data_IF_146696096236
#
_entry.id   IF_146696096236
#
_cell.length_a   1.000
_cell.length_b   1.000
_cell.length_c   1.000
_cell.angle_alpha   90.00
_cell.angle_beta   90.00
_cell.angle_gamma   90.00
#
_symmetry.space_group_name_H-M   'P 1'
#
loop_
_entity.id
_entity.type
_entity.pdbx_description
1 polymer ?
#
# COMPACT_ATOMS: atom_id res chain seq x y z
N UNK A 1 18.42 -39.18 20.51
CA UNK A 1 17.05 -38.96 20.02
C UNK A 1 17.26 -37.65 18.96
N UNK A 2 16.76 -38.22 17.81
CA UNK A 2 16.52 -36.73 16.38
C UNK A 2 15.61 -35.85 17.37
N UNK A 3 16.16 -34.77 17.42
CA UNK A 3 14.85 -33.63 17.93
C UNK A 3 13.85 -33.31 16.70
N UNK A 4 12.31 -34.17 17.55
CA UNK A 4 11.32 -33.71 16.54
C UNK A 4 11.69 -32.70 15.78
N UNK A 5 11.27 -32.83 14.20
CA UNK A 5 11.95 -32.26 13.04
C UNK A 5 10.60 -31.82 12.47
N UNK A 6 9.70 -30.46 12.39
CA UNK A 6 8.67 -30.18 11.45
C UNK A 6 9.32 -30.19 10.58
N UNK A 7 8.76 -30.47 9.14
CA UNK A 7 9.60 -30.48 8.04
C UNK A 7 7.82 -28.83 6.87
N UNK A 8 8.44 -28.28 6.59
CA UNK A 8 7.47 -27.35 5.83
C UNK A 8 7.83 -27.77 4.48
N UNK A 9 7.04 -28.00 3.76
CA UNK A 9 7.55 -28.13 2.11
C UNK A 9 6.58 -27.09 1.03
N UNK A 10 7.68 -26.15 0.50
CA UNK A 10 6.86 -25.45 -0.07
C UNK A 10 6.44 -25.75 -1.58
N UNK A 11 5.19 -26.41 -1.94
CA UNK A 11 5.19 -26.35 -3.49
C UNK A 11 4.68 -25.40 -4.29
N UNK A 12 4.35 -25.71 -5.79
CA UNK A 12 3.71 -24.73 -6.39
C UNK A 12 2.32 -25.05 -6.53
N UNK A 13 1.41 -24.75 -6.18
CA UNK A 13 0.10 -25.24 -5.89
C UNK A 13 -0.81 -24.12 -6.51
N UNK A 14 -1.66 -24.58 -7.58
CA UNK A 14 -3.10 -24.01 -7.91
C UNK A 14 -4.02 -23.12 -6.40
N UNK A 15 -3.16 -22.29 -6.39
CA UNK A 15 -4.17 -21.25 -5.32
C UNK A 15 -4.64 -19.92 -6.27
N UNK A 16 -5.82 -19.07 -5.50
CA UNK A 16 -5.78 -18.01 -5.49
C UNK A 16 -4.74 -17.11 -5.43
N UNK A 17 -4.19 -16.72 -6.49
CA UNK A 17 -3.18 -15.65 -6.53
C UNK A 17 -3.46 -14.43 -7.57
N UNK A 18 -3.99 -13.50 -6.57
CA UNK A 18 -3.78 -11.81 -6.92
C UNK A 18 -3.16 -12.01 -8.43
N UNK A 19 -4.19 -11.45 -9.28
CA UNK A 19 -3.37 -11.47 -10.60
C UNK A 19 -3.26 -9.39 -11.08
N UNK A 20 -1.90 -9.28 -10.83
CA UNK A 20 -1.85 -7.74 -11.32
C UNK A 20 -2.79 -6.99 -12.46
N UNK A 21 -3.33 -7.76 -13.46
CA UNK A 21 -3.94 -7.35 -14.47
C UNK A 21 -5.32 -6.63 -13.67
N UNK A 22 -5.89 -7.04 -12.63
CA UNK A 22 -7.16 -6.69 -11.49
C UNK A 22 -7.04 -6.06 -10.51
N UNK A 23 -5.99 -5.56 -9.99
CA UNK A 23 -4.88 -4.70 -9.00
C UNK A 23 -5.75 -3.61 -9.44
N UNK A 24 -5.63 -2.71 -8.26
CA UNK A 24 -5.61 -0.75 -7.90
C UNK A 24 -3.92 -0.91 -7.39
N UNK A 25 -3.67 1.04 -7.97
CA UNK A 25 -2.34 1.30 -7.43
C UNK A 25 -1.00 1.15 -7.92
N UNK A 26 0.02 1.60 -7.75
CA UNK A 26 1.29 1.97 -8.38
C UNK A 26 2.16 0.39 -8.21
N UNK A 27 2.01 0.01 -7.19
CA UNK A 27 2.66 -1.13 -7.31
C UNK A 27 2.21 -2.78 -7.29
N UNK A 28 1.14 -2.49 -8.07
CA UNK A 28 -0.01 -3.68 -8.38
C UNK A 28 0.80 -4.79 -8.33
N UNK A 29 1.76 -4.98 -9.67
CA UNK A 29 2.56 -5.64 -10.24
C UNK A 29 3.78 -6.60 -9.03
N UNK A 30 4.97 -5.69 -8.27
CA UNK A 30 4.99 -5.87 -7.21
C UNK A 30 4.50 -6.96 -6.20
N UNK A 31 3.54 -6.15 -5.70
CA UNK A 31 2.52 -6.66 -5.01
C UNK A 31 1.68 -7.87 -5.26
N UNK A 32 1.47 -8.24 -6.55
CA UNK A 32 0.91 -9.83 -7.04
C UNK A 32 2.01 -10.78 -7.43
N UNK A 33 3.01 -10.85 -7.19
CA UNK A 33 4.32 -11.27 -6.84
C UNK A 33 4.54 -11.78 -5.27
N UNK A 34 4.42 -10.99 -4.48
CA UNK A 34 4.16 -11.07 -3.25
C UNK A 34 3.56 -11.44 -2.49
N UNK A 35 2.05 -11.40 -3.14
CA UNK A 35 0.89 -12.08 -2.65
C UNK A 35 0.80 -13.57 -2.88
N UNK A 36 1.33 -14.08 -4.07
CA UNK A 36 1.87 -15.40 -4.89
C UNK A 36 2.92 -15.82 -3.92
N UNK A 37 3.96 -15.56 -3.48
CA UNK A 37 4.95 -16.15 -2.42
C UNK A 37 4.35 -16.36 -0.85
N UNK A 38 3.79 -15.06 -0.25
CA UNK A 38 2.94 -15.08 0.50
C UNK A 38 2.11 -16.45 0.90
N UNK A 39 1.17 -16.39 -0.32
CA UNK A 39 0.19 -17.71 -0.57
C UNK A 39 0.82 -18.85 -0.28
N UNK A 40 1.49 -18.97 -0.71
CA UNK A 40 2.78 -20.54 -1.13
C UNK A 40 3.13 -20.91 0.45
N UNK A 41 3.42 -19.93 0.85
CA UNK A 41 4.10 -20.36 2.17
C UNK A 41 3.08 -20.20 3.33
N UNK A 42 2.33 -19.55 3.25
CA UNK A 42 1.30 -19.81 4.29
C UNK A 42 0.39 -21.35 3.80
N UNK A 43 0.16 -22.19 2.49
CA UNK A 43 -0.40 -23.02 2.73
C UNK A 43 0.81 -24.08 3.15
N UNK A 44 1.75 -24.21 2.91
CA UNK A 44 2.91 -24.90 3.18
C UNK A 44 3.06 -25.32 4.86
N UNK A 45 2.65 -23.93 5.27
CA UNK A 45 2.72 -24.10 6.88
C UNK A 45 0.83 -25.11 7.30
N UNK A 46 -0.14 -24.41 6.78
CA UNK A 46 -1.20 -25.43 6.64
C UNK A 46 -1.46 -26.72 6.88
N UNK A 47 -0.30 -27.00 5.55
CA UNK A 47 -0.20 -28.71 5.14
C UNK A 47 0.55 -29.01 6.67
N UNK A 48 1.66 -28.58 6.93
CA UNK A 48 2.69 -29.52 7.57
C UNK A 48 2.21 -29.35 8.99
N UNK A 49 1.45 -28.37 9.60
CA UNK A 49 0.91 -27.75 10.80
C UNK A 49 -0.73 -28.68 10.91
N UNK A 50 -1.59 -28.28 10.04
CA UNK A 50 -2.50 -28.64 10.28
C UNK A 50 -3.75 -27.99 11.18
N UNK A 51 -4.14 -28.72 12.11
CA UNK A 51 -5.17 -28.33 13.33
C UNK A 51 -4.00 -27.97 14.19
N UNK A 52 -2.41 -27.90 14.06
CA UNK A 52 -1.27 -27.55 15.10
C UNK A 52 -1.20 -26.03 14.59
N UNK A 53 -1.50 -25.49 13.63
CA UNK A 53 -1.65 -24.03 13.16
C UNK A 53 -2.74 -23.00 14.08
N UNK A 54 -2.61 -22.72 15.08
CA UNK A 54 -3.51 -21.97 15.64
C UNK A 54 -4.21 -20.62 14.97
N UNK A 55 -2.97 -20.42 14.22
CA UNK A 55 -2.66 -18.67 13.68
C UNK A 55 -1.61 -18.41 12.61
N UNK A 56 -1.61 -17.96 11.59
CA UNK A 56 -1.15 -17.61 10.58
C UNK A 56 -1.18 -16.09 10.30
N UNK A 57 -0.34 -15.22 10.60
CA UNK A 57 0.41 -13.62 9.72
C UNK A 57 1.52 -13.48 9.34
N UNK A 58 1.64 -12.79 8.28
CA UNK A 58 2.28 -11.77 7.65
C UNK A 58 3.61 -10.10 8.71
N UNK A 59 4.32 -10.77 9.54
CA UNK A 59 4.61 -9.20 9.72
C UNK A 59 4.80 -8.42 8.95
N UNK A 60 4.11 -6.81 8.78
CA UNK A 60 4.10 -5.97 8.26
C UNK A 60 5.33 -5.41 7.82
N UNK A 61 6.53 -5.52 7.88
CA UNK A 61 8.05 -4.54 7.72
C UNK A 61 8.62 -5.76 7.27
N UNK A 62 8.49 -6.60 6.27
CA UNK A 62 9.18 -7.36 5.56
C UNK A 62 9.47 -6.38 4.36
N UNK A 63 10.73 -5.26 4.58
CA UNK A 63 10.86 -5.11 3.62
C UNK A 63 11.58 -6.86 2.12
N UNK A 64 10.52 -6.75 0.98
CA UNK A 64 10.70 -7.82 0.32
C UNK A 64 12.25 -7.46 -0.50
N UNK A 65 13.16 -7.91 0.72
CA UNK A 65 14.64 -7.98 -0.02
C UNK A 65 15.34 -8.43 -1.37
N UNK A 66 15.09 -7.82 -2.24
CA UNK A 66 15.45 -8.42 -3.92
C UNK A 66 16.88 -7.92 -3.55
N UNK A 67 17.82 -9.22 -4.03
CA UNK A 67 19.43 -9.48 -3.75
C UNK A 67 19.61 -8.14 -4.65
N UNK A 68 20.76 -7.46 -4.46
CA UNK A 68 20.90 -6.06 -5.83
C UNK A 68 22.08 -7.26 -6.77
N UNK A 69 22.28 -8.02 -6.82
CA UNK A 69 22.65 -8.79 -8.09
C UNK A 69 21.56 -9.41 -8.99
N UNK A 70 20.30 -9.25 -8.46
CA UNK A 70 19.11 -9.60 -9.73
C UNK A 70 18.26 -8.60 -9.72
N UNK A 71 18.33 -7.82 -10.54
CA UNK A 71 17.50 -6.75 -11.07
C UNK A 71 17.90 -4.95 -10.29
N UNK A 72 18.74 -4.03 -11.18
CA UNK A 72 18.35 -3.16 -11.36
C UNK A 72 17.01 -3.15 -11.24
N UNK A 73 16.55 -2.13 -10.57
CA UNK A 73 15.19 -1.90 -10.48
C UNK A 73 14.57 -1.18 -11.32
N UNK A 74 15.07 -1.00 -12.59
CA UNK A 74 14.86 -0.63 -13.90
C UNK A 74 14.38 -2.37 -14.79
N UNK A 75 13.92 -3.25 -14.11
CA UNK A 75 13.76 -4.71 -14.77
C UNK A 75 12.20 -5.27 -14.18
N UNK A 76 11.39 -4.76 -13.46
CA UNK A 76 10.41 -5.34 -12.90
C UNK A 76 9.40 -5.89 -13.57
N UNK A 77 9.64 -6.63 -14.83
CA UNK A 77 8.76 -6.52 -15.31
C UNK A 77 8.12 -8.23 -15.79
N UNK A 78 6.80 -8.92 -16.42
CA UNK A 78 6.74 -10.26 -16.81
C UNK A 78 7.68 -10.37 -17.60
N UNK A 79 7.81 -9.59 -18.87
CA UNK A 79 9.31 -10.32 -19.46
C UNK A 79 10.38 -10.28 -18.99
N UNK A 80 11.10 -10.17 -17.91
CA UNK A 80 12.10 -10.43 -17.29
C UNK A 80 11.78 -11.66 -16.51
N UNK A 81 10.61 -11.66 -15.99
CA UNK A 81 10.44 -12.53 -15.20
C UNK A 81 9.97 -14.59 -16.14
N UNK A 82 9.80 -14.03 -17.30
CA UNK A 82 9.43 -14.93 -18.36
C UNK A 82 10.80 -15.19 -18.96
N UNK A 83 11.45 -14.62 -19.01
CA UNK A 83 12.62 -14.84 -19.63
C UNK A 83 13.93 -15.57 -18.58
N UNK A 84 13.33 -15.13 -17.36
CA UNK A 84 14.07 -16.18 -15.57
C UNK A 84 13.56 -17.52 -15.88
N UNK A 85 12.18 -17.72 -16.04
CA UNK A 85 11.59 -18.76 -15.61
C UNK A 85 11.06 -19.16 -14.12
N UNK A 86 11.74 -18.43 -13.45
CA UNK A 86 11.75 -18.46 -12.08
C UNK A 86 11.71 -16.98 -11.43
N UNK A 87 10.77 -16.88 -10.00
CA UNK A 87 11.03 -15.66 -9.47
C UNK A 87 10.84 -16.17 -7.66
N UNK A 88 12.39 -15.28 -7.64
CA UNK A 88 12.98 -15.23 -6.27
C UNK A 88 12.54 -13.88 -5.20
N UNK A 89 11.49 -14.42 -4.06
CA UNK A 89 11.55 -13.51 -3.11
C UNK A 89 11.70 -13.47 -1.49
N UNK A 90 12.48 -12.65 -1.32
CA UNK A 90 13.18 -13.18 0.13
C UNK A 90 12.94 -12.20 1.27
N UNK A 91 12.71 -12.16 2.42
CA UNK A 91 12.97 -11.19 3.83
C UNK A 91 11.03 -11.60 3.85
N UNK A 92 10.19 -12.77 3.59
CA UNK A 92 9.01 -12.99 4.36
C UNK A 92 9.15 -13.36 5.36
N UNK A 93 8.30 -12.09 6.31
CA UNK A 93 8.20 -12.73 7.59
C UNK A 93 6.87 -13.62 8.31
N UNK A 94 7.15 -14.75 8.00
CA UNK A 94 5.74 -15.26 9.10
C UNK A 94 5.89 -15.35 10.07
N UNK A 95 4.81 -15.26 10.74
CA UNK A 95 4.41 -15.35 12.44
C UNK A 95 3.37 -16.72 12.59
N UNK A 96 3.68 -17.00 12.91
CA UNK A 96 2.84 -18.54 13.63
C UNK A 96 2.25 -18.25 14.86
N UNK A 97 1.23 -18.94 15.27
CA UNK A 97 0.95 -19.36 16.67
C UNK A 97 0.70 -20.77 16.97
N UNK A 98 1.49 -21.99 17.65
CA UNK A 98 1.51 -23.40 17.05
C UNK A 98 1.16 -23.72 19.09
N UNK A 99 0.83 -24.94 19.44
CA UNK A 99 0.81 -25.25 20.52
C UNK A 99 2.14 -25.27 21.41
N UNK A 100 2.03 -25.37 22.57
CA UNK A 100 3.86 -25.62 23.57
C UNK A 100 4.39 -27.06 23.16
N UNK A 101 3.69 -27.50 23.17
CA UNK A 101 4.71 -29.00 22.82
C UNK A 101 4.64 -28.80 21.19
N UNK A 102 5.00 -28.00 20.10
CA UNK A 102 5.48 -27.96 18.81
C UNK A 102 6.83 -28.01 18.99
N UNK A 103 7.45 -28.75 18.35
CA UNK A 103 9.29 -28.56 17.69
C UNK A 103 9.47 -26.97 17.53
N UNK A 104 10.36 -27.09 17.86
CA UNK A 104 11.08 -25.17 17.24
C UNK A 104 12.00 -25.66 16.53
N UNK A 105 12.51 -26.65 15.93
CA UNK A 105 13.08 -27.17 14.45
C UNK A 105 12.49 -27.84 13.76
N UNK A 106 12.71 -26.62 12.88
CA UNK A 106 12.07 -26.85 11.40
C UNK A 106 12.77 -26.79 9.85
N UNK A 107 12.51 -27.86 9.23
CA UNK A 107 13.27 -27.98 7.48
C UNK A 107 12.52 -27.50 6.68
N UNK A 108 12.63 -26.49 5.77
CA UNK A 108 12.11 -25.60 4.87
C UNK A 108 12.63 -26.36 3.72
N UNK A 109 11.58 -27.13 2.59
CA UNK A 109 11.80 -28.21 1.55
C UNK A 109 11.18 -27.16 0.45
N UNK A 110 11.80 -27.18 -0.72
CA UNK A 110 11.19 -26.63 -2.17
C UNK A 110 11.23 -27.13 -3.30
N UNK A 111 10.24 -27.47 -3.82
CA UNK A 111 10.12 -28.55 -4.60
C UNK A 111 11.41 -28.02 -5.63
N UNK A 112 11.93 -29.72 -6.26
CA UNK A 112 13.47 -29.70 -7.14
C UNK A 112 13.19 -29.07 -8.62
N UNK A 113 11.88 -29.19 -8.60
CA UNK A 113 11.46 -28.57 -10.29
C UNK A 113 11.75 -27.12 -10.47
N UNK A 114 11.74 -26.43 -8.89
CA UNK A 114 11.83 -24.89 -8.88
C UNK A 114 13.36 -24.44 -8.38
N UNK A 115 14.24 -25.21 -8.38
CA UNK A 115 15.81 -25.40 -7.76
C UNK A 115 16.02 -24.18 -6.86
N UNK A 116 16.81 -24.93 -5.97
CA UNK A 116 17.60 -23.94 -4.40
C UNK A 116 16.73 -23.31 -3.49
N UNK A 117 16.58 -24.57 -2.19
CA UNK A 117 16.96 -24.40 -1.26
C UNK A 117 17.22 -25.23 -0.37
N UNK A 118 18.46 -25.66 -0.55
CA UNK A 118 19.02 -26.32 0.46
C UNK A 118 19.35 -25.65 1.91
N UNK A 119 18.35 -25.33 2.58
CA UNK A 119 18.99 -24.58 4.28
C UNK A 119 18.44 -25.68 4.99
N UNK A 120 19.96 -26.53 5.03
CA UNK A 120 20.24 -27.39 5.98
C UNK A 120 20.25 -25.71 7.09
N UNK A 121 19.67 -25.74 8.34
CA UNK A 121 20.26 -24.85 9.27
C UNK A 121 21.76 -25.32 9.89
N UNK A 122 22.54 -24.77 9.13
CA UNK A 122 24.14 -25.25 9.93
C UNK A 122 24.90 -23.61 9.60
N UNK A 123 24.41 -22.54 10.92
CA UNK A 123 25.47 -21.51 11.01
C UNK A 123 26.69 -21.70 10.37
N UNK A 124 27.34 -21.02 9.38
CA UNK A 124 28.64 -20.49 9.17
C UNK A 124 28.79 -19.55 8.23
N UNK A 125 29.77 -18.31 8.72
CA UNK A 125 30.14 -17.52 7.60
C UNK A 125 30.71 -17.31 6.38
N UNK A 126 29.93 -16.53 4.83
CA UNK A 126 30.81 -15.43 4.71
C UNK A 126 30.16 -14.85 3.86
N UNK A 127 29.58 -13.26 3.71
CA UNK A 127 28.77 -12.40 2.98
C UNK A 127 27.17 -12.34 3.52
N UNK A 128 26.51 -11.71 4.04
CA UNK A 128 25.40 -12.32 5.37
C UNK A 128 24.38 -12.39 4.15
N UNK A 129 23.79 -13.48 3.12
CA UNK A 129 22.00 -13.55 3.01
C UNK A 129 21.75 -14.26 4.74
N UNK A 130 21.03 -12.94 5.82
CA UNK A 130 20.75 -13.62 6.53
C UNK A 130 19.93 -14.70 6.72
N UNK A 131 20.49 -15.45 7.61
CA UNK A 131 20.28 -16.88 7.82
C UNK A 131 18.65 -17.28 8.08
N UNK A 132 18.18 -17.73 7.61
CA UNK A 132 16.21 -18.19 8.07
C UNK A 132 16.70 -18.59 9.60
N UNK A 133 16.22 -17.37 10.49
CA UNK A 133 15.72 -17.55 12.07
C UNK A 133 14.45 -17.53 12.82
N UNK A 134 14.32 -18.64 13.49
CA UNK A 134 13.26 -18.51 14.18
C UNK A 134 13.23 -17.70 15.46
N UNK A 135 12.27 -17.70 16.16
CA UNK A 135 12.03 -16.55 17.35
C UNK A 135 10.81 -17.18 18.44
N UNK A 136 11.14 -17.77 19.17
CA UNK A 136 9.69 -18.43 20.15
C UNK A 136 9.93 -17.56 21.07
N UNK A 137 8.25 -17.03 21.56
CA UNK A 137 7.58 -16.50 21.95
C UNK A 137 6.37 -17.03 22.85
N UNK A 138 6.60 -17.73 24.42
CA UNK A 138 5.62 -18.22 25.00
C UNK A 138 4.63 -17.33 25.42
N UNK A 139 3.28 -17.80 25.20
CA UNK A 139 2.06 -16.88 25.60
C UNK A 139 0.99 -17.69 26.66
N UNK A 140 0.38 -17.20 26.71
CA UNK A 140 -0.68 -18.35 28.06
C UNK A 140 -1.43 -19.91 27.52
N UNK A 141 -1.61 -19.82 26.39
CA UNK A 141 -1.95 -21.19 26.10
C UNK A 141 -1.19 -21.82 24.72
N UNK A 142 -0.83 -21.13 24.18
CA UNK A 142 0.40 -21.04 22.82
C UNK A 142 1.84 -20.62 22.61
N UNK A 143 2.60 -20.59 21.71
CA UNK A 143 3.46 -20.12 21.51
C UNK A 143 3.68 -19.77 20.22
N UNK A 144 4.28 -18.47 20.46
CA UNK A 144 4.29 -17.80 19.07
C UNK A 144 5.74 -17.86 18.29
N UNK A 145 5.78 -18.38 16.92
CA UNK A 145 7.33 -18.37 16.02
C UNK A 145 7.09 -17.12 15.23
N UNK A 146 8.38 -16.44 15.20
CA UNK A 146 8.40 -15.45 14.39
C UNK A 146 9.67 -15.82 12.97
N UNK A 147 9.04 -15.74 12.10
CA UNK A 147 10.31 -16.71 10.92
C UNK A 147 10.80 -15.22 10.40
N UNK A 148 12.35 -15.00 10.61
CA UNK A 148 13.20 -13.79 9.78
C UNK A 148 13.80 -14.29 8.51
N UNK A 149 13.56 -13.94 7.28
CA UNK A 149 14.44 -14.10 6.42
C UNK A 149 14.38 -15.03 5.45
N UNK A 150 13.03 -15.92 5.42
CA UNK A 150 12.27 -16.63 4.82
C UNK A 150 12.51 -16.22 3.17
N UNK A 151 12.78 -16.63 2.38
CA UNK A 151 12.92 -17.04 0.84
C UNK A 151 11.97 -17.63 0.08
N UNK A 152 12.04 -17.46 -0.87
CA UNK A 152 10.92 -18.73 -1.80
C UNK A 152 11.19 -18.42 -3.01
N UNK A 153 11.14 -19.33 -3.74
CA UNK A 153 11.34 -19.44 -5.30
C UNK A 153 9.97 -20.22 -6.11
N UNK A 154 9.57 -19.39 -6.82
CA UNK A 154 8.27 -19.47 -7.43
C UNK A 154 8.88 -19.22 -9.35
N UNK A 155 8.41 -20.71 -9.61
CA UNK A 155 8.52 -20.99 -11.05
C UNK A 155 7.09 -19.73 -11.96
N UNK A 156 7.73 -19.48 -12.94
CA UNK A 156 6.81 -18.25 -13.64
C UNK A 156 5.37 -18.59 -14.11
N UNK A 157 5.16 -20.06 -14.20
CA UNK A 157 3.59 -20.99 -14.42
C UNK A 157 3.00 -21.03 -13.25
N UNK A 158 3.40 -20.40 -12.05
CA UNK A 158 2.81 -20.10 -10.70
C UNK A 158 1.62 -19.17 -10.72
N UNK A 159 2.40 -18.25 -11.74
CA UNK A 159 2.02 -16.81 -11.67
C UNK A 159 0.54 -16.63 -12.70
N UNK A 160 -0.78 -16.16 -12.57
CA UNK A 160 -1.58 -16.24 -13.68
C UNK A 160 -1.07 -15.65 -15.02
N UNK A 161 -0.02 -14.47 -15.15
CA UNK A 161 0.30 -13.94 -16.32
C UNK A 161 1.45 -15.10 -17.18
N UNK A 162 1.52 -16.38 -16.60
CA UNK A 162 2.38 -16.93 -17.00
C UNK A 162 1.75 -17.04 -18.76
N UNK A 163 1.24 -17.48 -19.07
CA UNK A 163 0.83 -17.22 -20.64
C UNK A 163 1.16 -16.04 -21.66
N UNK A 164 1.07 -15.03 -20.61
CA UNK A 164 1.19 -13.51 -21.76
C UNK A 164 2.53 -13.71 -22.61
N UNK A 165 2.31 -12.96 -24.04
CA UNK A 165 3.33 -12.80 -24.85
C UNK A 165 3.82 -11.18 -24.71
N UNK A 166 4.64 -10.86 -23.92
CA UNK A 166 5.48 -9.89 -24.27
C UNK A 166 5.56 -9.03 -25.28
N UNK A 167 6.00 -9.63 -26.14
CA UNK A 167 6.70 -9.44 -27.45
C UNK A 167 5.30 -8.75 -28.35
N UNK A 168 3.91 -9.49 -28.19
CA UNK A 168 2.53 -8.87 -28.77
C UNK A 168 1.66 -7.85 -27.91
N UNK A 169 2.78 -7.52 -27.05
CA UNK A 169 2.32 -6.27 -25.63
C UNK A 169 1.62 -5.19 -26.32
N UNK A 170 0.54 -4.45 -26.10
CA UNK A 170 -0.02 -3.01 -26.40
C UNK A 170 0.07 -2.17 -25.45
N UNK A 171 1.25 -2.58 -24.30
CA UNK A 171 0.95 -1.62 -23.26
C UNK A 171 -0.42 -0.98 -22.35
N UNK A 172 -0.76 -1.78 -21.85
CA UNK A 172 -2.65 -1.62 -21.57
C UNK A 172 -2.38 -0.73 -20.23
N UNK A 173 -3.57 0.20 -20.02
CA UNK A 173 -3.48 1.44 -19.04
C UNK A 173 -2.89 0.43 -17.58
N UNK A 174 -3.65 -0.31 -17.10
CA UNK A 174 -3.09 -1.47 -15.82
C UNK A 174 -1.74 -1.58 -15.48
N UNK A 175 -1.06 -2.47 -17.21
CA UNK A 175 -0.01 -2.56 -16.67
C UNK A 175 1.29 -1.20 -16.43
N UNK A 176 0.83 0.38 -16.39
CA UNK A 176 1.67 1.33 -16.49
C UNK A 176 1.86 1.36 -15.43
N UNK A 177 3.35 1.07 -14.64
CA UNK A 177 3.71 1.67 -13.65
C UNK A 177 4.67 2.47 -13.53
N UNK A 178 5.16 3.21 -12.48
CA UNK A 178 5.97 4.29 -12.65
C UNK A 178 7.63 4.02 -12.19
N UNK A 179 8.26 4.33 -12.98
CA UNK A 179 9.70 3.80 -12.91
C UNK A 179 10.45 5.09 -12.48
N UNK A 180 10.72 5.07 -11.21
CA UNK A 180 11.82 6.32 -9.80
C UNK A 180 12.75 6.40 -10.75
N UNK A 181 13.43 7.15 -11.81
CA UNK A 181 14.46 8.08 -11.95
C UNK A 181 13.70 9.41 -12.70
N UNK A 182 14.69 10.48 -12.12
CA UNK A 182 14.84 11.62 -13.02
C UNK A 182 13.82 12.44 -12.37
N UNK A 183 14.06 13.65 -13.14
CA UNK A 183 13.04 14.91 -12.86
C UNK A 183 11.93 14.93 -13.35
N UNK A 184 11.85 14.07 -14.29
CA UNK A 184 10.07 13.60 -15.21
C UNK A 184 10.08 12.38 -14.81
N UNK A 185 8.48 12.55 -14.12
CA UNK A 185 8.34 10.91 -13.62
C UNK A 185 8.18 10.17 -15.25
N UNK A 186 9.07 8.91 -15.13
CA UNK A 186 8.75 7.67 -16.09
C UNK A 186 7.93 6.43 -15.80
N UNK A 187 7.35 5.67 -16.91
CA UNK A 187 7.00 4.87 -16.43
C UNK A 187 7.19 3.51 -17.66
N UNK A 188 7.02 2.31 -16.96
CA UNK A 188 7.47 1.24 -17.64
C UNK A 188 6.09 0.05 -17.66
N UNK A 189 6.15 -0.48 -18.86
CA UNK A 189 5.18 -1.30 -18.86
C UNK A 189 5.59 -2.67 -18.57
N UNK A 190 4.73 -3.21 -17.33
CA UNK A 190 4.92 -4.17 -16.18
C UNK A 190 4.64 -5.96 -17.10
N UNK A 191 4.23 -5.48 -18.41
CA UNK A 191 4.24 -6.43 -19.11
C UNK A 191 5.30 -6.94 -19.92
N UNK A 192 5.61 -5.59 -20.66
CA UNK A 192 7.11 -5.64 -21.95
C UNK A 192 8.25 -5.20 -21.48
N UNK A 193 8.30 -4.13 -21.00
CA UNK A 193 9.10 -3.19 -20.25
C UNK A 193 9.86 -2.38 -21.05
N UNK A 194 8.65 -1.68 -21.89
CA UNK A 194 8.63 -0.10 -23.04
C UNK A 194 8.26 0.68 -22.10
N UNK A 195 9.47 1.91 -22.32
CA UNK A 195 9.18 2.52 -20.94
C UNK A 195 8.73 4.30 -22.39
N UNK A 196 8.35 5.38 -20.89
CA UNK A 196 7.21 6.18 -21.38
C UNK A 196 7.25 7.51 -20.56
N UNK A 197 7.40 8.55 -20.71
CA UNK A 197 6.38 9.73 -20.13
C UNK A 197 5.11 9.73 -20.54
N UNK A 198 4.38 10.56 -19.46
CA UNK A 198 3.26 10.86 -19.75
C UNK A 198 3.22 11.80 -21.17
N UNK A 199 2.24 12.30 -21.91
CA UNK A 199 2.44 12.93 -22.73
C UNK A 199 1.85 14.70 -22.68
N UNK A 200 1.07 14.48 -21.26
CA UNK A 200 1.33 15.67 -20.28
C UNK A 200 2.00 16.50 -19.93
N UNK A 201 3.35 15.94 -20.01
CA UNK A 201 4.51 16.55 -19.44
C UNK A 201 5.68 16.70 -20.55
N UNK A 202 5.36 16.21 -22.05
CA UNK A 202 5.81 16.97 -23.03
C UNK A 202 6.70 18.10 -23.11
N UNK A 203 5.83 19.20 -22.79
CA UNK A 203 6.18 20.53 -22.80
C UNK A 203 7.35 20.71 -21.46
N UNK A 204 7.16 20.17 -20.57
CA UNK A 204 8.39 20.14 -19.58
C UNK A 204 9.64 19.48 -20.30
N UNK A 205 9.53 17.99 -20.69
CA UNK A 205 10.78 17.26 -21.13
C UNK A 205 11.31 18.43 -22.24
N UNK A 206 10.59 19.00 -22.90
CA UNK A 206 10.83 20.28 -24.23
C UNK A 206 11.82 21.05 -23.55
N UNK A 207 11.34 21.66 -22.41
CA UNK A 207 11.58 23.55 -21.42
C UNK A 207 13.09 22.75 -21.03
N UNK A 208 13.14 21.50 -20.27
CA UNK A 208 14.15 20.64 -19.41
C UNK A 208 15.27 20.17 -20.44
N UNK A 209 15.02 19.89 -21.36
CA UNK A 209 15.90 19.65 -23.12
C UNK A 209 16.50 20.74 -23.43
N UNK A 210 16.13 22.22 -23.44
CA UNK A 210 16.90 23.26 -23.96
C UNK A 210 17.00 24.35 -23.13
N UNK A 211 16.98 23.89 -21.73
CA UNK A 211 17.35 25.05 -20.02
C UNK A 211 18.76 25.24 -20.45
N UNK A 212 19.14 26.63 -20.55
CA UNK A 212 20.16 27.38 -20.37
C UNK A 212 21.09 26.86 -18.48
N UNK A 213 22.35 26.84 -18.90
CA UNK A 213 22.80 26.34 -16.60
C UNK A 213 21.83 25.33 -16.47
N UNK A 214 21.35 23.91 -16.77
CA UNK A 214 20.67 22.83 -16.54
C UNK A 214 21.71 22.28 -17.16
N UNK A 215 21.70 20.80 -16.59
CA UNK A 215 22.08 19.17 -16.74
C UNK A 215 21.30 18.95 -17.41
N UNK A 216 21.37 19.00 -18.76
CA UNK A 216 20.26 18.62 -19.43
C UNK A 216 20.43 17.05 -19.97
N UNK A 217 21.64 16.28 -18.96
CA UNK A 217 21.97 14.91 -19.87
C UNK A 217 20.99 13.80 -19.19
N UNK A 218 19.83 13.39 -17.68
CA UNK A 218 18.98 12.96 -17.75
C UNK A 218 17.67 13.25 -18.25
N UNK A 219 17.42 14.69 -18.73
CA UNK A 219 16.54 14.47 -20.07
C UNK A 219 16.92 13.55 -21.38
N UNK A 220 17.78 13.66 -21.81
CA UNK A 220 18.77 13.21 -22.77
C UNK A 220 18.43 11.82 -22.37
N UNK A 221 18.95 11.35 -21.42
CA UNK A 221 18.94 9.79 -21.34
C UNK A 221 17.85 8.74 -21.34
N UNK A 222 16.76 10.14 -20.43
CA UNK A 222 14.97 9.65 -20.51
C UNK A 222 14.86 9.33 -22.06
N UNK A 223 14.73 10.78 -22.91
CA UNK A 223 14.33 10.82 -24.37
C UNK A 223 15.04 9.28 -25.16
N UNK A 224 16.42 9.33 -24.96
CA UNK A 224 16.95 7.69 -25.97
C UNK A 224 16.02 6.34 -25.14
N UNK A 225 16.08 6.39 -23.64
CA UNK A 225 15.50 5.24 -23.38
C UNK A 225 14.46 4.90 -23.21
N UNK A 226 13.46 5.92 -23.43
CA UNK A 226 12.14 5.71 -23.73
C UNK A 226 11.25 5.57 -25.53
N UNK A 227 10.35 4.95 -25.21
CA UNK A 227 9.42 4.70 -26.61
C UNK A 227 9.35 5.99 -27.18
N UNK A 228 9.18 6.88 -26.80
CA UNK A 228 8.56 8.19 -26.74
C UNK A 228 7.23 8.58 -25.52
N UNK A 229 6.81 9.54 -25.21
CA UNK A 229 5.31 10.16 -24.91
C UNK A 229 4.39 9.04 -24.99
N UNK A 230 3.07 9.02 -24.03
CA UNK A 230 2.34 8.15 -23.97
C UNK A 230 1.19 9.20 -23.56
N UNK A 231 -0.11 8.60 -23.64
CA UNK A 231 -1.30 9.07 -23.52
C UNK A 231 -1.58 8.50 -22.44
N UNK A 232 -2.43 9.05 -21.10
CA UNK A 232 -2.44 8.45 -19.92
C UNK A 232 -1.30 7.39 -19.14
N UNK A 233 -0.21 8.18 -19.34
CA UNK A 233 0.99 6.97 -18.42
C UNK A 233 0.80 7.50 -16.98
N UNK A 234 0.89 8.78 -16.59
CA UNK A 234 0.52 9.33 -15.15
C UNK A 234 -0.45 9.26 -14.11
N UNK A 235 -0.36 8.60 -13.14
CA UNK A 235 -1.41 8.62 -11.99
C UNK A 235 -2.49 9.42 -12.53
N UNK A 236 -1.94 11.16 -12.34
CA UNK A 236 -3.51 12.01 -12.84
C UNK A 236 -4.03 11.96 -13.79
N UNK A 237 -3.23 11.22 -14.89
CA UNK A 237 -4.45 11.29 -16.24
C UNK A 237 -5.04 9.56 -16.11
N UNK A 238 -4.76 8.78 -15.09
CA UNK A 238 -5.55 7.46 -15.30
C UNK A 238 -6.71 7.97 -14.18
N UNK A 239 -6.08 8.77 -13.29
CA UNK A 239 -7.45 8.96 -12.18
C UNK A 239 -7.07 7.97 -11.18
N UNK A 240 -5.79 7.61 -11.38
CA UNK A 240 -5.49 6.12 -10.50
C UNK A 240 -4.51 7.37 -9.41
N UNK A 241 -4.83 6.79 -7.86
CA UNK A 241 -3.75 7.05 -7.03
C UNK A 241 -2.23 6.58 -6.98
N UNK A 242 -1.27 7.49 -6.14
CA UNK A 242 -0.05 7.61 -6.27
C UNK A 242 0.15 6.36 -4.72
N UNK A 243 0.51 5.21 -4.99
CA UNK A 243 0.41 4.35 -3.80
C UNK A 243 2.05 4.38 -3.32
N UNK A 244 3.17 4.21 -4.04
CA UNK A 244 4.04 4.34 -3.82
C UNK A 244 4.73 5.52 -2.73
N UNK A 245 5.25 5.26 -1.10
CA UNK A 245 6.15 6.01 -0.77
C UNK A 245 7.24 6.59 -1.45
N UNK A 246 7.74 8.15 -1.55
CA UNK A 246 8.88 8.22 -1.68
C UNK A 246 10.02 7.95 -0.69
N UNK A 247 11.14 7.68 -1.16
CA UNK A 247 12.53 7.18 -0.73
C UNK A 247 12.63 7.95 0.74
N UNK A 248 12.65 9.50 0.38
CA UNK A 248 13.20 10.22 1.11
C UNK A 248 12.57 11.46 1.55
N UNK A 249 11.93 11.78 2.89
CA UNK A 249 11.25 12.94 3.19
C UNK A 249 12.10 14.24 3.11
N UNK A 250 12.58 15.11 2.77
CA UNK A 250 12.69 16.59 2.81
C UNK A 250 11.95 17.34 3.61
N UNK A 251 12.59 17.74 4.48
CA UNK A 251 11.60 19.04 5.75
C UNK A 251 10.83 19.79 4.78
N UNK A 252 9.55 19.48 4.93
CA UNK A 252 8.62 20.67 4.12
C UNK A 252 7.18 20.38 3.71
N UNK A 253 7.32 18.78 3.29
CA UNK A 253 6.08 18.55 2.34
C UNK A 253 5.42 17.52 3.78
N UNK A 254 3.99 17.84 4.51
CA UNK A 254 3.80 16.29 5.25
C UNK A 254 1.98 16.19 4.54
N UNK A 255 1.89 15.00 4.77
CA UNK A 255 0.56 14.27 4.06
C UNK A 255 0.23 14.01 2.91
N UNK A 256 -1.02 13.46 2.21
CA UNK A 256 -1.16 13.00 1.27
C UNK A 256 -0.25 13.64 -0.60
N UNK A 257 -0.15 14.98 0.07
CA UNK A 257 0.82 15.43 -1.30
C UNK A 257 1.88 15.45 -1.22
N UNK A 258 2.81 14.50 -0.10
CA UNK A 258 4.30 14.50 -0.60
C UNK A 258 3.98 13.17 -1.28
N UNK A 259 2.91 12.17 -1.74
CA UNK A 259 3.11 11.13 -2.71
C UNK A 259 3.30 12.00 -4.16
N UNK A 260 2.64 12.95 -4.11
CA UNK A 260 2.33 13.79 -5.47
C UNK A 260 3.34 15.02 -5.60
N UNK A 261 4.38 14.82 -5.01
CA UNK A 261 5.75 15.64 -5.01
C UNK A 261 5.99 15.76 -6.71
N UNK A 262 6.26 14.94 -6.91
CA UNK A 262 7.00 14.74 -9.06
C UNK A 262 5.77 15.67 -9.66
N UNK A 263 4.56 15.17 -9.60
CA UNK A 263 3.61 16.46 -9.84
C UNK A 263 3.57 18.12 -10.10
N UNK A 264 3.78 18.37 -8.91
CA UNK A 264 3.78 19.55 -8.18
C UNK A 264 5.36 20.11 -9.06
N UNK A 265 6.08 19.56 -8.91
CA UNK A 265 7.39 19.76 -10.07
C UNK A 265 7.02 20.06 -11.04
N UNK A 266 6.57 19.36 -11.60
CA UNK A 266 5.97 19.17 -13.03
C UNK A 266 5.77 20.42 -13.53
N UNK A 267 4.35 20.76 -13.12
CA UNK A 267 3.36 21.47 -12.83
C UNK A 267 4.01 23.08 -12.86
N UNK A 268 4.89 23.35 -11.73
CA UNK A 268 5.84 24.78 -11.77
C UNK A 268 6.88 24.83 -12.54
N UNK A 269 7.10 23.55 -13.06
CA UNK A 269 8.14 24.20 -14.43
C UNK A 269 7.50 24.37 -15.79
N UNK A 270 6.51 23.29 -16.21
CA UNK A 270 5.54 23.62 -17.38
C UNK A 270 4.60 24.94 -17.23
N UNK A 271 4.55 26.17 -16.16
CA UNK A 271 3.71 27.01 -16.19
C UNK A 271 4.54 28.09 -15.47
N UNK A 272 6.22 27.96 -15.09
CA UNK A 272 6.73 28.60 -14.57
C UNK A 272 5.92 29.31 -12.97
N UNK A 273 5.16 28.19 -12.40
CA UNK A 273 4.51 29.13 -10.95
C UNK A 273 4.99 28.84 -10.09
N UNK A 274 4.72 29.28 -8.57
CA UNK A 274 5.34 29.58 -7.14
C UNK A 274 4.72 27.66 -6.77
N UNK A 275 5.47 27.27 -5.74
CA UNK A 275 5.30 25.97 -5.48
C UNK A 275 3.42 26.14 -4.98
N UNK A 276 2.73 26.93 -4.68
CA UNK A 276 1.30 27.06 -4.05
C UNK A 276 0.55 26.63 -4.79
N UNK A 277 0.95 27.55 -6.53
CA UNK A 277 0.02 27.34 -7.74
C UNK A 277 0.29 25.80 -8.01
N UNK A 278 1.70 25.32 -8.12
CA UNK A 278 1.49 23.84 -8.84
C UNK A 278 0.53 22.93 -8.15
N UNK A 279 1.17 22.93 -6.40
CA UNK A 279 0.35 22.54 -5.84
C UNK A 279 -0.92 22.47 -5.81
N UNK A 280 -1.71 23.97 -5.89
CA UNK A 280 -3.21 23.71 -6.23
C UNK A 280 -3.81 23.18 -7.69
N UNK A 281 -2.80 23.15 -8.88
CA UNK A 281 -3.41 22.30 -10.42
C UNK A 281 -3.52 21.28 -9.76
N UNK A 282 -2.47 20.71 -9.03
CA UNK A 282 -2.15 18.97 -8.49
C UNK A 282 -3.94 18.79 -7.68
N UNK A 283 -3.97 19.41 -7.00
CA UNK A 283 -5.25 19.31 -5.71
C UNK A 283 -6.52 19.66 -6.92
N UNK A 284 -6.97 20.15 -7.76
CA UNK A 284 -7.95 20.39 -8.70
C UNK A 284 -7.93 19.35 -9.63
N UNK A 285 -6.96 18.34 -10.03
CA UNK A 285 -6.49 17.32 -10.33
C UNK A 285 -6.88 15.86 -9.54
N UNK A 286 -7.16 16.10 -8.85
CA UNK A 286 -7.36 15.03 -7.49
C UNK A 286 -9.01 15.38 -6.90
N UNK A 287 -9.34 16.20 -7.32
CA UNK A 287 -10.83 17.03 -6.98
C UNK A 287 -10.87 17.03 -5.15
N UNK A 288 -9.43 17.97 -5.04
CA UNK A 288 -9.49 18.23 -3.67
C UNK A 288 -9.50 19.58 -3.33
N UNK A 289 -9.78 20.15 -2.50
CA UNK A 289 -9.50 21.36 -2.31
C UNK A 289 -8.17 22.41 -2.49
N UNK A 290 -8.11 23.66 -3.11
CA UNK A 290 -6.90 24.42 -3.04
C UNK A 290 -6.47 24.80 -1.47
N UNK A 291 -5.20 24.81 -1.40
CA UNK A 291 -4.44 25.33 -0.14
C UNK A 291 -5.01 26.84 -0.08
N UNK A 292 -5.93 26.81 1.08
CA UNK A 292 -6.77 28.11 1.74
C UNK A 292 -7.77 28.29 1.42
N UNK A 293 -8.34 27.27 1.11
CA UNK A 293 -9.87 27.55 -0.05
C UNK A 293 -10.75 26.05 0.89
N UNK A 294 -10.23 26.13 1.88
CA UNK A 294 -10.88 24.54 2.80
C UNK A 294 -12.28 24.63 3.99
N UNK A 295 -13.06 24.21 2.76
CA UNK A 295 -14.34 23.66 3.90
C UNK A 295 -13.79 22.27 3.05
N UNK A 296 -13.88 21.09 4.41
CA UNK A 296 -13.26 19.78 3.83
C UNK A 296 -14.84 19.53 4.00
N UNK A 297 -15.72 19.00 3.45
CA UNK A 297 -17.25 18.31 3.88
C UNK A 297 -16.83 17.09 3.86
N UNK A 298 -18.25 16.40 5.01
CA UNK A 298 -17.86 14.76 5.05
C UNK A 298 -17.44 13.86 4.04
N UNK A 299 -18.23 14.06 2.77
CA UNK A 299 -17.91 13.50 1.46
C UNK A 299 -16.61 13.11 0.90
N UNK A 300 -15.53 14.08 1.27
CA UNK A 300 -13.98 14.04 1.50
C UNK A 300 -13.73 13.49 2.58
N UNK A 301 -14.36 13.51 3.79
CA UNK A 301 -13.32 12.20 4.54
C UNK A 301 -14.01 10.98 4.82
N UNK A 302 -15.29 11.01 3.69
CA UNK A 302 -15.64 9.30 3.30
C UNK A 302 -14.73 8.78 2.66
N UNK A 303 -14.15 9.71 1.50
CA UNK A 303 -13.47 9.30 0.25
C UNK A 303 -12.26 8.45 1.03
N UNK A 304 -11.42 9.59 1.82
CA UNK A 304 -10.24 9.27 2.72
C UNK A 304 -10.23 7.76 3.40
N UNK A 305 -11.17 8.03 4.15
CA UNK A 305 -11.24 6.60 5.13
C UNK A 305 -11.77 5.44 4.22
N UNK A 306 -12.26 5.49 3.22
CA UNK A 306 -12.64 4.57 2.09
C UNK A 306 -10.91 4.00 1.78
N UNK A 307 -9.91 4.92 1.41
CA UNK A 307 -9.10 4.27 0.97
C UNK A 307 -8.07 4.56 1.90
N UNK A 308 -8.28 4.23 3.04
CA UNK A 308 -7.34 3.86 4.41
C UNK A 308 -7.61 2.45 4.43
N UNK A 309 -9.22 2.23 4.23
CA UNK A 309 -9.75 0.69 4.83
C UNK A 309 -9.91 0.68 3.48
N UNK A 310 -9.53 -0.41 2.41
CA UNK A 310 -10.23 -0.70 1.42
C UNK A 310 -10.91 -2.12 1.59
N UNK A 311 -10.76 -2.85 3.05
CA UNK A 311 -10.69 -3.98 2.91
C UNK A 311 -11.86 -4.23 3.32
N UNK A 312 -12.61 -2.82 4.31
CA UNK A 312 -13.61 -2.88 5.89
C UNK A 312 -14.67 -2.27 5.18
N UNK A 313 -15.80 -2.50 5.63
CA UNK A 313 -16.63 -2.07 5.39
C UNK A 313 -16.95 -0.40 6.08
N UNK A 314 -17.50 0.52 5.15
CA UNK A 314 -17.31 1.38 5.44
C UNK A 314 -18.73 2.33 5.23
N UNK A 315 -19.33 3.16 6.19
CA UNK A 315 -20.85 3.15 5.59
C UNK A 315 -21.24 4.64 6.01
N UNK A 316 -21.45 5.07 4.99
CA UNK A 316 -21.65 6.65 5.22
C UNK A 316 -23.37 7.00 5.82
N UNK A 317 -23.12 7.79 6.49
CA UNK A 317 -24.75 8.28 7.46
C UNK A 317 -25.29 6.99 8.21
N UNK A 318 -23.96 6.28 8.63
CA UNK A 318 -24.16 4.66 9.59
C UNK A 318 -25.40 5.08 10.52
N UNK A 319 -26.34 4.04 10.93
CA UNK A 319 -27.08 4.31 11.93
C UNK A 319 -26.70 2.75 12.33
N UNK A 320 -26.38 2.80 13.28
CA UNK A 320 -26.54 0.98 13.91
C UNK A 320 -27.15 1.57 15.07
N UNK A 321 -28.70 0.23 15.43
CA UNK A 321 -29.88 0.34 15.95
C UNK A 321 -29.54 1.11 17.29
N UNK A 322 -28.81 0.54 18.21
CA UNK A 322 -28.58 1.41 19.51
C UNK A 322 -28.42 2.76 19.12
N UNK A 323 -28.34 3.33 17.81
CA UNK A 323 -28.12 5.04 18.24
C UNK A 323 -29.30 5.54 18.13
N UNK A 324 -30.59 5.02 17.81
CA UNK A 324 -32.07 5.01 17.59
C UNK A 324 -32.22 5.69 15.95
N UNK A 325 -32.41 7.27 16.22
CA UNK A 325 -32.80 8.03 15.10
C UNK A 325 -31.64 8.91 14.85
N UNK A 326 -30.64 8.97 15.16
CA UNK A 326 -29.30 9.73 15.06
C UNK A 326 -28.58 8.53 13.60
N UNK A 327 -27.89 9.05 13.04
CA UNK A 327 -26.68 8.88 12.52
C UNK A 327 -25.48 9.26 12.61
N UNK A 328 -23.90 8.60 12.15
CA UNK A 328 -22.58 9.28 11.97
C UNK A 328 -22.55 9.46 10.83
N UNK A 329 -22.01 10.42 10.09
CA UNK A 329 -21.17 10.63 9.40
C UNK A 329 -20.91 9.57 8.25
N UNK A 330 -20.00 8.88 9.58
CA UNK A 330 -19.35 7.99 8.93
C UNK A 330 -19.46 6.69 10.01
N UNK A 331 -19.54 5.47 9.92
CA UNK A 331 -19.55 4.04 10.57
C UNK A 331 -18.95 3.09 9.86
N UNK A 332 -17.45 2.42 10.88
CA UNK A 332 -17.07 1.43 10.86
C UNK A 332 -17.48 0.07 11.58
N UNK A 333 -18.49 -0.72 10.68
CA UNK A 333 -19.37 -1.73 11.85
C UNK A 333 -17.86 -2.58 12.33
N UNK A 334 -16.88 -2.87 11.89
CA UNK A 334 -16.75 -4.28 12.17
C UNK A 334 -15.11 -3.67 13.66
N UNK A 335 -15.05 -2.65 13.37
CA UNK A 335 -13.93 -2.00 14.32
C UNK A 335 -14.88 -1.02 15.30
N UNK A 336 -16.35 -1.08 15.06
CA UNK A 336 -17.07 -0.13 16.10
C UNK A 336 -16.71 0.96 16.11
N UNK A 337 -15.71 1.52 15.01
CA UNK A 337 -15.79 3.68 15.33
C UNK A 337 -16.56 4.43 14.49
N UNK A 338 -17.05 5.30 14.99
CA UNK A 338 -17.66 5.83 14.05
C UNK A 338 -16.91 7.50 14.21
N UNK A 339 -16.85 8.10 13.28
CA UNK A 339 -16.60 9.15 12.66
C UNK A 339 -17.58 10.21 12.39
N UNK A 340 -17.51 11.41 13.35
CA UNK A 340 -18.29 13.18 12.76
C UNK A 340 -17.37 13.78 12.43
N UNK A 341 -17.65 14.38 11.58
CA UNK A 341 -16.71 15.93 11.23
C UNK A 341 -17.63 17.40 11.31
N UNK A 342 -17.06 17.48 11.86
CA UNK A 342 -17.74 18.86 13.41
C UNK A 342 -17.91 20.30 12.41
N UNK A 343 -19.06 20.34 12.16
CA UNK A 343 -18.92 21.60 11.34
C UNK A 343 -19.10 22.53 12.40
N UNK A 344 -19.26 24.07 12.14
CA UNK A 344 -18.65 25.28 12.62
C UNK A 344 -20.27 25.60 13.88
N UNK A 345 -21.37 24.97 13.60
CA UNK A 345 -22.59 24.72 14.42
C UNK A 345 -22.47 24.08 15.72
N UNK A 346 -21.47 23.44 15.48
CA UNK A 346 -20.86 22.21 17.30
C UNK A 346 -20.45 23.02 17.88
N UNK A 347 -19.42 24.05 17.83
CA UNK A 347 -18.98 25.06 18.15
C UNK A 347 -19.49 26.80 19.02
N UNK A 348 -20.09 26.99 18.11
CA UNK A 348 -20.62 28.40 18.55
C UNK A 348 -22.60 28.29 17.72
N UNK A 349 -22.81 29.51 17.89
CA UNK A 349 -24.41 29.72 17.93
C UNK A 349 -24.10 30.40 16.71
N UNK A 350 -24.40 29.72 15.25
CA UNK A 350 -24.88 30.40 13.95
C UNK A 350 -25.84 30.64 13.61
N UNK A 351 -26.15 31.73 13.12
CA UNK A 351 -27.57 32.53 12.97
C UNK A 351 -28.41 31.53 11.56
N UNK A 352 -27.74 31.04 10.61
CA UNK A 352 -28.41 30.61 9.67
C UNK A 352 -28.70 28.85 9.90
N UNK A 353 -28.24 28.60 11.00
CA UNK A 353 -28.67 26.97 11.49
C UNK A 353 -29.74 27.15 13.23
N UNK A 354 -30.39 28.28 13.71
CA UNK A 354 -30.74 28.83 14.52
C UNK A 354 -30.88 29.07 15.70
N UNK A 355 -29.18 29.46 15.21
CA UNK A 355 -28.60 30.60 17.04
C UNK A 355 -28.66 29.78 17.97
N UNK A 356 -28.41 30.34 19.26
CA UNK A 356 -28.39 29.99 20.09
C UNK A 356 -28.67 28.57 20.63
N UNK A 357 -30.36 29.01 20.79
CA UNK A 357 -31.13 27.50 20.92
C UNK A 357 -30.63 26.27 20.10
N UNK A 358 -30.48 26.92 19.05
CA UNK A 358 -29.86 25.66 17.87
C UNK A 358 -28.90 25.06 18.60
N UNK A 359 -27.76 25.60 18.96
CA UNK A 359 -26.34 25.42 19.17
C UNK A 359 -27.10 24.67 20.76
N UNK A 360 -27.46 24.80 21.88
CA UNK A 360 -27.37 24.40 22.94
C UNK A 360 -28.55 22.88 22.62
N UNK A 361 -28.92 22.93 21.67
CA UNK A 361 -30.05 21.49 21.29
C UNK A 361 -28.67 20.73 20.54
N UNK A 362 -27.50 21.35 19.62
CA UNK A 362 -26.73 20.38 19.29
C UNK A 362 -25.57 19.95 20.20
N UNK A 363 -25.55 20.78 21.06
CA UNK A 363 -24.66 20.02 22.31
C UNK A 363 -25.13 18.91 23.09
N UNK A 364 -26.13 19.16 23.53
CA UNK A 364 -27.09 18.15 24.25
C UNK A 364 -27.29 16.65 23.05
N UNK A 365 -26.92 16.86 21.95
CA UNK A 365 -27.69 15.68 20.60
C UNK A 365 -25.99 15.21 20.93
N UNK A 366 -25.02 16.19 20.80
CA UNK A 366 -23.23 14.92 20.65
C UNK A 366 -23.06 14.54 22.11
N UNK A 367 -23.73 15.10 23.32
CA UNK A 367 -23.04 14.41 24.59
C UNK A 367 -24.17 13.49 24.73
N UNK A 368 -25.19 13.02 24.41
CA UNK A 368 -26.26 11.72 24.05
C UNK A 368 -25.56 10.52 23.35
N UNK A 369 -24.92 11.48 21.98
CA UNK A 369 -24.12 10.58 21.51
C UNK A 369 -23.11 9.89 21.53
N UNK A 370 -22.08 10.68 22.09
CA UNK A 370 -20.76 10.08 22.88
C UNK A 370 -21.23 9.74 24.23
N UNK A 371 -22.43 9.38 24.96
CA UNK A 371 -22.70 8.37 25.80
C UNK A 371 -23.45 7.27 25.26
N UNK A 372 -24.26 7.60 23.99
CA UNK A 372 -24.36 5.89 23.50
C UNK A 372 -23.06 5.50 22.65
N UNK A 373 -22.19 5.68 22.27
CA UNK A 373 -21.14 5.18 21.96
C UNK A 373 -20.41 4.78 22.81
N UNK A 374 -19.92 5.33 24.05
CA UNK A 374 -19.66 4.68 25.48
C UNK A 374 -20.57 3.53 25.66
N UNK A 375 -21.73 3.09 25.91
CA UNK A 375 -22.45 2.17 26.71
C UNK A 375 -22.61 1.20 25.94
N UNK A 376 -21.80 1.18 24.12
CA UNK A 376 -22.43 0.49 23.60
C UNK A 376 -21.03 -0.30 22.80
N UNK A 377 -19.63 0.26 23.52
CA UNK A 377 -18.41 -0.02 23.37
C UNK A 377 -18.10 0.55 22.18
N UNK A 378 -18.63 1.49 21.17
CA UNK A 378 -17.99 1.75 20.44
C UNK A 378 -17.45 3.23 20.43
N UNK A 379 -16.32 3.85 19.92
CA UNK A 379 -15.15 4.65 19.80
C UNK A 379 -15.71 5.69 18.99
N UNK A 380 -15.77 6.99 19.12
CA UNK A 380 -16.06 8.06 18.36
C UNK A 380 -14.93 8.97 18.74
N UNK A 381 -15.07 9.10 16.78
CA UNK A 381 -13.77 10.53 16.94
C UNK A 381 -14.82 11.47 16.17
N UNK A 382 -14.14 12.88 16.72
CA UNK A 382 -14.88 14.18 16.59
C UNK A 382 -13.95 14.61 15.57
N UNK A 383 -13.87 15.14 14.56
CA UNK A 383 -13.03 15.78 13.55
C UNK A 383 -13.39 17.71 13.57
N UNK A 384 -12.75 18.76 14.20
CA UNK A 384 -13.52 19.77 14.03
C UNK A 384 -13.24 20.42 12.85
N UNK A 385 -14.27 21.10 12.17
CA UNK A 385 -14.50 21.36 10.62
C UNK A 385 -12.84 22.38 10.06
N UNK A 386 -11.86 23.08 11.20
CA UNK A 386 -10.77 23.64 10.91
C UNK A 386 -9.67 22.60 11.48
N UNK A 387 -10.00 21.36 11.82
CA UNK A 387 -8.89 20.41 11.56
C UNK A 387 -8.62 19.76 10.71
N UNK A 388 -7.80 19.17 9.78
CA UNK A 388 -7.52 18.46 8.70
C UNK A 388 -6.37 17.46 9.58
N UNK A 389 -6.64 16.57 9.83
CA UNK A 389 -5.80 15.36 9.77
C UNK A 389 -5.14 14.71 8.72
N UNK A 390 -3.71 14.06 8.77
CA UNK A 390 -3.10 13.34 7.42
C UNK A 390 -3.37 12.34 7.52
N UNK A 391 -3.60 11.46 6.34
CA UNK A 391 -3.82 10.46 6.08
C UNK A 391 -3.61 9.56 7.13
N UNK A 392 -2.14 10.23 7.85
CA UNK A 392 -0.98 8.59 8.93
C UNK A 392 -2.00 8.61 10.07
N UNK A 393 -2.49 10.16 10.45
CA UNK A 393 -2.76 10.87 11.83
C UNK A 393 -4.30 10.12 11.74
N UNK A 394 -4.86 10.34 10.88
CA UNK A 394 -6.66 10.00 10.91
C UNK A 394 -6.40 8.29 10.53
N UNK A 395 -5.68 7.44 10.31
CA UNK A 395 -5.11 6.00 10.34
C UNK A 395 -4.66 5.95 11.71
N UNK A 396 -3.75 6.07 12.25
CA UNK A 396 -3.37 5.69 13.75
C UNK A 396 -4.41 6.17 15.01
N UNK A 397 -5.34 7.59 14.32
CA UNK A 397 -6.14 8.12 15.33
C UNK A 397 -7.42 6.79 15.42
N UNK A 398 -8.04 5.76 13.74
CA UNK A 398 -8.82 4.87 14.05
C UNK A 398 -8.32 4.05 14.46
N UNK A 399 -6.89 3.42 14.51
CA UNK A 399 -6.61 1.90 14.99
C UNK A 399 -5.86 2.22 16.21
N UNK A 400 -5.58 3.17 16.75
CA UNK A 400 -5.52 3.35 18.28
C UNK A 400 -6.65 3.54 19.06
N UNK A 401 -7.83 3.62 18.28
CA UNK A 401 -9.38 4.12 18.71
C UNK A 401 -10.37 2.31 19.29
N UNK A 402 -9.58 1.84 17.61
CA UNK A 402 -10.09 0.05 17.72
C UNK A 402 -9.69 -0.79 18.86
N UNK A 403 -10.55 -0.89 19.72
CA UNK A 403 -10.19 -2.32 20.44
C UNK A 403 -9.88 -3.31 19.94
N UNK A 404 -9.18 -4.00 20.60
CA UNK A 404 -9.06 -5.86 20.09
C UNK A 404 -9.69 -6.48 19.86
#
# INVERSE_FOLDING_TARGET
MRADLTTIQIRTEPGEINDFREMAGDDHFERSIIDAATAHVENAFRRALGSRLLAFKLASSGRVGWQKTWLDNHKKTARTALDQGVVRVTGIRPVIDVPHDEPEAFEFLQDPDVMCLPVTAKIEHNNPVATLSIKAKVMKNWKRLTFSHLGVTLPVSAFPWAGMDPQACACPEYAIIPHLHGTVPTYVCAICGRRSWCECMSDVVEILRTRENYDTKPILDLIKAADGPRVKACHLCRGVPVTSTPDHGEKGIKGLMLQYRTYHHMAAIANGWDWKEAENSVRERLSIPRIGEGWIGEAMLLKRVRALFPDEEVVHQGAPDWLGRQRFDIWMPVRKVAIEYNGQQHYEAVSAFGGEEAFERTKIRDELKRKLCLDNDAALIELPYYQVPEDSALLDLIVAMTRP
#
